data_IF_852026988736
#
_entry.id   IF_852026988736
#
_cell.length_a   1.000
_cell.length_b   1.000
_cell.length_c   1.000
_cell.angle_alpha   90.00
_cell.angle_beta   90.00
_cell.angle_gamma   90.00
#
_symmetry.space_group_name_H-M   'P 1'
#
loop_
_entity.id
_entity.type
_entity.pdbx_description
1 polymer ?
#
# COMPACT_ATOMS: atom_id res chain seq x y z
N UNK A 1 16.48 -2.27 -1.29
CA UNK A 1 16.88 -1.08 -2.11
C UNK A 1 16.62 -0.09 -1.57
N UNK A 2 17.58 1.33 -2.08
CA UNK A 2 17.55 2.35 -1.60
C UNK A 2 15.98 2.88 -2.17
N UNK A 3 15.29 3.11 -0.85
CA UNK A 3 14.24 4.02 -0.53
C UNK A 3 14.56 5.37 -1.85
N UNK A 4 14.18 6.13 -2.57
CA UNK A 4 14.29 6.85 -3.83
C UNK A 4 12.79 7.86 -3.50
N UNK A 5 13.15 9.10 -3.22
CA UNK A 5 12.06 10.02 -3.54
C UNK A 5 10.70 9.85 -4.09
N UNK A 6 11.09 8.65 -5.44
CA UNK A 6 10.13 8.53 -6.58
C UNK A 6 9.19 7.13 -6.24
N UNK A 7 9.77 6.72 -4.92
CA UNK A 7 9.31 5.49 -4.60
C UNK A 7 8.13 5.71 -3.67
N UNK A 8 8.44 6.70 -3.29
CA UNK A 8 7.42 7.34 -2.08
C UNK A 8 6.33 8.32 -2.68
N UNK A 9 6.59 8.83 -3.86
CA UNK A 9 5.48 9.36 -4.20
C UNK A 9 4.76 8.39 -5.47
N UNK A 10 5.25 7.21 -5.88
CA UNK A 10 4.54 6.29 -6.40
C UNK A 10 3.10 5.53 -5.65
N UNK A 11 3.41 6.28 -4.15
CA UNK A 11 2.31 5.29 -3.08
C UNK A 11 0.86 6.21 -3.17
N UNK A 12 1.15 7.13 -3.59
CA UNK A 12 -0.12 7.77 -4.08
C UNK A 12 -0.40 8.31 -4.99
N UNK A 13 -2.00 8.06 -5.32
CA UNK A 13 -2.24 8.83 -6.44
C UNK A 13 -3.34 10.21 -5.97
N UNK A 14 -3.39 11.34 -6.75
CA UNK A 14 -3.95 12.52 -6.65
C UNK A 14 -5.20 12.16 -7.36
N UNK A 15 -6.08 12.24 -6.12
CA UNK A 15 -7.83 12.25 -6.88
C UNK A 15 -8.41 13.64 -6.78
N UNK A 16 -9.61 14.05 -6.97
CA UNK A 16 -10.10 15.16 -7.14
C UNK A 16 -10.95 15.14 -5.91
N UNK A 17 -11.24 16.05 -4.84
CA UNK A 17 -11.94 15.86 -3.48
C UNK A 17 -13.04 16.83 -4.44
N UNK A 18 -14.39 15.57 -4.68
CA UNK A 18 -15.89 16.06 -4.56
C UNK A 18 -16.19 15.76 -3.16
N UNK A 19 -17.35 16.87 -3.58
CA UNK A 19 -18.64 16.44 -2.37
C UNK A 19 -19.45 15.28 -2.68
N UNK A 20 -20.51 15.14 -1.89
CA UNK A 20 -21.43 13.65 -1.92
C UNK A 20 -22.25 13.46 -3.28
N UNK A 21 -22.32 15.10 -3.85
CA UNK A 21 -23.04 15.31 -5.30
C UNK A 21 -22.20 15.15 -6.37
N UNK A 22 -20.92 14.99 -6.45
CA UNK A 22 -20.20 14.84 -7.26
C UNK A 22 -19.27 16.26 -7.77
N UNK A 23 -19.32 17.39 -7.38
CA UNK A 23 -19.35 18.60 -7.25
C UNK A 23 -17.60 18.42 -6.78
N UNK A 24 -16.74 19.12 -7.75
CA UNK A 24 -15.14 19.27 -7.67
C UNK A 24 -15.14 20.73 -6.58
N UNK A 25 -14.70 20.08 -5.07
CA UNK A 25 -14.50 21.00 -4.38
C UNK A 25 -13.20 22.24 -4.71
N UNK A 26 -13.28 23.45 -4.68
CA UNK A 26 -12.18 24.40 -5.06
C UNK A 26 -11.90 25.49 -3.88
N UNK A 27 -10.30 25.70 -3.65
CA UNK A 27 -10.18 26.52 -2.75
C UNK A 27 -10.39 27.99 -3.12
N UNK A 28 -9.99 29.13 -2.42
CA UNK A 28 -10.51 30.80 -1.86
C UNK A 28 -10.19 30.96 -3.09
N UNK A 29 -9.04 30.60 -3.99
CA UNK A 29 -8.64 31.14 -5.59
C UNK A 29 -9.13 30.73 -6.77
N UNK A 30 -10.12 29.32 -6.58
CA UNK A 30 -10.89 28.75 -7.48
C UNK A 30 -10.09 27.93 -8.23
N UNK A 31 -8.83 27.11 -7.39
CA UNK A 31 -7.91 25.89 -7.84
C UNK A 31 -8.93 25.02 -7.62
N UNK A 32 -9.12 23.52 -8.33
CA UNK A 32 -9.22 22.13 -7.76
C UNK A 32 -8.67 21.66 -6.36
N UNK A 33 -9.48 21.30 -5.55
CA UNK A 33 -8.35 20.94 -4.06
C UNK A 33 -8.60 19.25 -4.48
N UNK A 34 -7.18 18.66 -4.43
CA UNK A 34 -6.91 17.26 -4.56
C UNK A 34 -7.05 16.72 -3.59
N UNK A 35 -6.85 15.39 -2.97
CA UNK A 35 -6.45 14.75 -2.05
C UNK A 35 -5.56 13.31 -2.70
N UNK A 36 -4.71 13.13 -1.31
CA UNK A 36 -3.88 12.09 -1.93
C UNK A 36 -4.18 10.52 -1.58
N UNK A 37 -4.71 9.64 -2.77
CA UNK A 37 -5.26 8.35 -2.22
C UNK A 37 -4.32 7.22 -2.46
N UNK A 38 -4.06 6.25 -1.41
CA UNK A 38 -3.05 4.87 -1.70
C UNK A 38 -3.73 3.98 -2.55
N UNK A 39 -2.59 4.13 -3.76
CA UNK A 39 -2.52 3.74 -5.17
C UNK A 39 -2.93 1.66 -4.90
N UNK A 40 -2.03 1.40 -3.57
CA UNK A 40 -2.07 0.03 -3.52
C UNK A 40 -3.04 -0.72 -2.32
N UNK A 41 -3.86 -1.41 -3.61
CA UNK A 41 -5.51 -2.17 -2.84
C UNK A 41 -5.26 -2.46 -1.48
N UNK A 42 -3.80 -2.67 -0.83
CA UNK A 42 -3.04 -3.21 0.54
C UNK A 42 -3.24 -2.40 1.60
N UNK A 43 -3.36 -1.36 1.45
CA UNK A 43 -3.02 -0.06 2.71
C UNK A 43 -1.80 -0.03 2.81
N UNK A 44 -0.93 -0.26 1.59
CA UNK A 44 0.96 -0.47 1.75
C UNK A 44 1.25 0.86 2.33
N UNK A 45 1.89 1.19 3.96
CA UNK A 45 1.65 2.56 4.16
C UNK A 45 3.51 2.43 4.18
N UNK A 46 3.97 3.56 4.53
CA UNK A 46 6.03 3.69 4.77
C UNK A 46 6.57 2.65 5.32
N UNK A 47 5.46 2.16 6.25
CA UNK A 47 6.16 0.81 7.10
C UNK A 47 6.71 -0.07 6.14
N UNK A 48 5.66 -0.55 5.08
CA UNK A 48 5.99 -1.84 4.32
C UNK A 48 7.43 -1.63 3.60
N UNK A 49 7.98 -0.46 3.42
CA UNK A 49 8.88 0.08 2.54
C UNK A 49 10.10 0.54 3.25
N UNK A 50 9.95 0.40 4.57
CA UNK A 50 11.30 0.39 5.65
C UNK A 50 11.35 -0.97 5.56
N UNK A 51 10.90 -2.04 5.82
CA UNK A 51 11.08 -3.16 5.80
C UNK A 51 11.29 -3.90 5.03
N UNK A 52 12.83 -4.78 4.79
CA UNK A 52 12.96 -5.97 3.53
C UNK A 52 12.18 -6.51 3.20
N UNK A 53 12.08 -6.89 2.02
CA UNK A 53 10.94 -8.67 1.34
C UNK A 53 11.31 -9.70 2.37
N UNK A 54 12.53 -9.85 2.58
CA UNK A 54 12.41 -10.70 3.74
C UNK A 54 11.83 -10.97 5.21
N UNK A 55 11.60 -9.60 5.27
CA UNK A 55 10.21 -9.36 6.63
C UNK A 55 9.07 -10.35 6.06
N UNK A 56 8.16 -10.30 5.45
CA UNK A 56 7.23 -10.10 4.82
C UNK A 56 7.10 -12.10 4.26
N UNK A 57 8.40 -12.82 4.04
CA UNK A 57 8.37 -14.21 3.72
C UNK A 57 8.74 -14.59 5.17
N UNK A 58 7.54 -16.08 4.71
CA UNK A 58 7.40 -16.84 5.84
C UNK A 58 8.45 -17.84 5.61
N UNK A 59 9.67 -17.56 6.46
CA UNK A 59 10.26 -18.68 6.32
C UNK A 59 10.18 -19.86 6.70
N UNK A 60 10.66 -20.84 5.81
CA UNK A 60 10.06 -22.11 6.11
C UNK A 60 10.46 -22.62 7.67
N UNK A 61 12.21 -22.47 7.53
CA UNK A 61 13.00 -22.41 9.13
C UNK A 61 11.74 -22.00 10.34
N UNK A 62 10.88 -20.93 10.07
CA UNK A 62 9.88 -20.26 11.02
C UNK A 62 9.02 -20.85 11.73
N UNK A 63 8.78 -21.48 10.83
CA UNK A 63 7.03 -22.33 10.69
C UNK A 63 7.00 -23.74 11.71
N UNK A 64 5.88 -24.14 12.46
CA UNK A 64 5.63 -25.10 12.84
C UNK A 64 6.09 -26.05 12.30
N UNK A 65 5.76 -27.19 13.05
CA UNK A 65 5.66 -28.35 11.97
C UNK A 65 3.89 -28.63 11.33
N UNK A 66 2.91 -28.09 12.14
CA UNK A 66 1.24 -27.77 11.81
C UNK A 66 1.22 -26.72 10.64
N UNK A 67 2.02 -26.04 10.88
CA UNK A 67 2.38 -25.02 9.80
C UNK A 67 2.87 -25.54 8.47
N UNK A 68 3.74 -26.35 8.63
CA UNK A 68 4.42 -26.96 7.35
C UNK A 68 3.82 -28.14 6.79
N UNK A 69 2.95 -28.93 7.60
CA UNK A 69 2.01 -29.80 7.18
C UNK A 69 0.54 -29.23 6.34
N UNK A 70 0.19 -27.88 6.70
CA UNK A 70 -0.66 -27.02 6.40
C UNK A 70 -0.56 -26.22 4.86
N UNK A 71 0.82 -25.90 4.50
CA UNK A 71 1.23 -25.52 3.50
C UNK A 71 1.67 -26.77 2.31
N UNK A 72 2.25 -27.77 2.78
CA UNK A 72 2.10 -29.10 1.94
C UNK A 72 0.70 -29.57 1.55
N UNK A 73 -0.72 -29.77 2.38
CA UNK A 73 -1.70 -29.54 2.12
C UNK A 73 -2.17 -28.50 1.16
N UNK A 74 -1.73 -27.57 1.13
CA UNK A 74 -2.45 -26.77 -0.47
C UNK A 74 -1.02 -26.93 -1.69
N UNK A 75 -0.11 -27.37 -1.49
CA UNK A 75 0.34 -28.06 -3.04
C UNK A 75 -0.65 -29.29 -3.73
N UNK A 76 -2.04 -29.21 -3.00
CA UNK A 76 -2.38 -30.43 -4.27
C UNK A 76 -3.33 -29.90 -4.85
#
# INVERSE_FOLDING_TARGET
>A
MPVTPFVMDSLFETELNTEPDGTVRRDEEGVEITRSVSCFLLCWSKKHFSESTDYYLTKEGTMTEEDLAGLERLKA
#
